data_IF_062565688441
#
_entry.id   IF_062565688441
#
_cell.length_a   1.000
_cell.length_b   1.000
_cell.length_c   1.000
_cell.angle_alpha   90.00
_cell.angle_beta   90.00
_cell.angle_gamma   90.00
#
_symmetry.space_group_name_H-M   'P 1'
#
loop_
_entity.id
_entity.type
_entity.pdbx_description
1 polymer ?
#
# COMPACT_ATOMS: atom_id res chain seq x y z
N UNK A 1 -21.57 6.05 62.71
CA UNK A 1 -21.03 6.30 61.87
C UNK A 1 -19.98 5.39 61.10
N UNK A 2 -20.07 4.68 60.34
CA UNK A 2 -18.89 3.90 59.74
C UNK A 2 -19.41 2.72 58.35
N UNK A 3 -20.50 3.44 57.61
CA UNK A 3 -20.56 2.66 56.55
C UNK A 3 -20.32 3.27 55.33
N UNK A 4 -19.91 4.51 55.32
CA UNK A 4 -19.58 5.21 53.99
C UNK A 4 -18.14 4.87 52.89
N UNK A 5 -17.36 4.68 53.95
CA UNK A 5 -16.37 4.32 53.02
C UNK A 5 -16.21 3.51 52.16
N UNK A 6 -16.76 2.33 52.64
CA UNK A 6 -16.94 0.88 52.02
C UNK A 6 -18.17 1.36 50.47
N UNK A 7 -18.65 2.60 50.40
CA UNK A 7 -19.35 2.40 49.55
C UNK A 7 -18.41 3.83 48.19
N UNK A 8 -17.91 4.35 48.59
CA UNK A 8 -17.20 5.10 47.99
C UNK A 8 -15.85 4.31 47.05
N UNK A 9 -15.38 3.19 47.74
CA UNK A 9 -14.37 2.31 47.28
C UNK A 9 -14.82 1.62 45.99
N UNK A 10 -16.38 1.13 46.51
CA UNK A 10 -16.95 0.42 45.04
C UNK A 10 -17.30 1.33 44.27
N UNK A 11 -17.82 2.60 43.95
CA UNK A 11 -17.93 3.29 43.40
C UNK A 11 -17.04 3.81 42.02
N UNK A 12 -15.66 4.31 42.87
CA UNK A 12 -14.65 4.40 42.35
C UNK A 12 -14.15 3.70 41.05
N UNK A 13 -13.65 2.10 41.73
CA UNK A 13 -13.87 0.92 40.73
C UNK A 13 -14.87 0.54 39.33
N UNK A 14 -16.05 0.64 39.94
CA UNK A 14 -16.99 0.96 39.04
C UNK A 14 -16.77 2.06 37.45
N UNK A 15 -16.58 3.15 38.08
CA UNK A 15 -16.31 4.00 37.25
C UNK A 15 -15.07 4.07 36.55
N UNK A 16 -13.50 3.40 37.14
CA UNK A 16 -12.69 3.00 36.07
C UNK A 16 -12.45 1.61 35.43
N UNK A 17 -13.75 0.92 35.90
CA UNK A 17 -14.39 -0.27 34.63
C UNK A 17 -15.00 0.28 33.41
N UNK A 18 -15.86 1.04 33.96
CA UNK A 18 -16.67 1.55 32.77
C UNK A 18 -15.58 2.78 31.83
N UNK A 19 -14.94 3.42 32.46
CA UNK A 19 -13.99 3.86 31.97
C UNK A 19 -13.27 3.04 30.69
N UNK A 20 -12.77 2.32 30.97
CA UNK A 20 -11.78 0.97 30.60
C UNK A 20 -12.62 0.22 29.36
N UNK A 21 -14.14 0.14 29.60
CA UNK A 21 -15.33 -0.55 29.09
C UNK A 21 -15.54 0.37 27.30
N UNK A 22 -15.99 1.42 27.57
CA UNK A 22 -16.06 2.41 26.55
C UNK A 22 -14.91 2.69 25.76
N UNK A 23 -13.70 2.70 25.80
CA UNK A 23 -12.48 2.71 25.45
C UNK A 23 -12.19 1.69 24.59
N UNK A 24 -12.50 0.21 25.45
CA UNK A 24 -12.96 -0.75 24.56
C UNK A 24 -13.66 -1.05 23.41
N UNK A 25 -15.21 -0.61 23.81
CA UNK A 25 -15.75 -0.48 22.83
C UNK A 25 -15.15 0.38 21.43
N UNK A 26 -14.66 1.63 22.05
CA UNK A 26 -14.97 2.68 21.23
C UNK A 26 -13.65 2.09 20.01
N UNK A 27 -12.15 1.36 20.40
CA UNK A 27 -11.89 0.58 19.87
C UNK A 27 -12.14 -0.36 18.94
N UNK A 28 -13.20 -1.19 19.55
CA UNK A 28 -13.35 -2.23 18.55
C UNK A 28 -14.48 -1.54 17.64
N UNK A 29 -15.31 -0.27 17.74
CA UNK A 29 -16.22 0.17 17.04
C UNK A 29 -14.91 0.91 15.45
N UNK A 30 -13.77 1.34 16.20
CA UNK A 30 -12.97 2.10 14.97
C UNK A 30 -12.54 0.83 14.23
N UNK A 31 -12.26 -0.41 14.96
CA UNK A 31 -11.58 -1.39 14.37
C UNK A 31 -12.06 -1.89 13.11
N UNK A 32 -13.39 -1.89 13.46
CA UNK A 32 -14.95 -2.31 12.64
C UNK A 32 -14.96 -1.33 11.47
N UNK A 33 -15.13 0.29 11.59
CA UNK A 33 -14.82 1.14 10.78
C UNK A 33 -13.99 1.20 9.65
N UNK A 34 -12.39 1.12 10.15
CA UNK A 34 -11.67 1.42 8.94
C UNK A 34 -11.47 -0.27 8.71
N UNK A 35 -11.89 -1.40 8.77
CA UNK A 35 -11.89 -2.51 8.18
C UNK A 35 -12.83 -2.64 6.98
N UNK A 36 -13.99 -1.57 7.77
CA UNK A 36 -15.31 -1.83 6.51
C UNK A 36 -13.95 -0.87 5.70
N UNK A 37 -13.89 0.43 5.90
CA UNK A 37 -13.27 1.50 4.73
C UNK A 37 -11.99 1.01 3.85
N UNK A 38 -10.93 0.32 4.76
CA UNK A 38 -10.14 -0.81 3.96
C UNK A 38 -10.75 -1.87 2.77
N UNK A 39 -12.05 -2.51 3.40
CA UNK A 39 -12.76 -3.65 2.62
C UNK A 39 -13.42 -2.69 1.48
N UNK A 40 -14.38 -2.16 1.41
CA UNK A 40 -15.18 -0.99 0.40
C UNK A 40 -13.82 -0.73 -0.91
N UNK A 41 -12.49 0.29 -0.10
CA UNK A 41 -11.42 0.20 -0.47
C UNK A 41 -11.23 -1.26 -1.35
N UNK A 42 -10.68 -2.41 -0.88
CA UNK A 42 -10.14 -3.67 -1.61
C UNK A 42 -11.45 -4.05 -2.64
N UNK A 43 -12.61 -3.99 -2.50
CA UNK A 43 -13.69 -4.29 -2.97
C UNK A 43 -13.43 -3.38 -4.26
N UNK A 44 -13.19 -2.11 -4.41
CA UNK A 44 -13.33 -1.15 -5.24
C UNK A 44 -11.77 -1.49 -6.27
N UNK A 45 -11.20 -1.74 -5.55
CA UNK A 45 -9.79 -2.28 -6.15
C UNK A 45 -9.61 -4.03 -6.88
N UNK A 46 -11.07 -4.41 -6.25
CA UNK A 46 -10.89 -6.09 -6.83
C UNK A 46 -12.21 -5.89 -7.50
N UNK A 47 -12.94 -5.44 -7.63
CA UNK A 47 -14.04 -4.87 -8.93
C UNK A 47 -13.26 -4.54 -10.19
N UNK A 48 -12.48 -3.79 -10.34
CA UNK A 48 -11.26 -3.20 -11.15
C UNK A 48 -10.63 -4.90 -11.62
N UNK A 49 -10.23 -5.43 -10.68
CA UNK A 49 -8.80 -6.54 -10.92
C UNK A 49 -10.12 -7.91 -11.16
N UNK A 50 -11.69 -8.33 -10.74
CA UNK A 50 -12.04 -9.54 -11.40
C UNK A 50 -13.02 -9.18 -12.19
N UNK A 51 -13.20 -8.08 -12.92
CA UNK A 51 -14.08 -7.93 -13.86
C UNK A 51 -12.87 -8.24 -15.55
N UNK A 52 -11.66 -7.89 -15.12
CA UNK A 52 -10.07 -8.36 -16.03
C UNK A 52 -10.03 -9.76 -15.95
N UNK A 53 -10.25 -10.47 -14.92
CA UNK A 53 -10.24 -11.80 -14.66
C UNK A 53 -11.35 -12.80 -15.14
N UNK A 54 -12.86 -12.19 -15.31
CA UNK A 54 -13.57 -13.10 -15.09
C UNK A 54 -14.43 -13.00 -16.86
N UNK A 55 -13.73 -12.02 -17.56
CA UNK A 55 -13.63 -11.89 -18.68
C UNK A 55 -12.81 -12.79 -19.52
N UNK A 56 -11.96 -13.79 -19.20
CA UNK A 56 -10.76 -14.50 -19.39
C UNK A 56 -11.34 -15.55 -19.75
N UNK A 57 -12.56 -16.00 -19.06
CA UNK A 57 -13.23 -17.89 -19.43
C UNK A 57 -14.04 -17.66 -20.29
N UNK A 58 -14.85 -16.79 -20.87
CA UNK A 58 -16.41 -16.98 -21.50
C UNK A 58 -16.15 -15.91 -22.52
N UNK A 59 -15.81 -16.00 -23.83
CA UNK A 59 -15.83 -15.47 -24.99
C UNK A 59 -15.03 -16.08 -26.13
N UNK A 60 -14.79 -17.59 -26.70
CA UNK A 60 -14.42 -18.19 -27.74
C UNK A 60 -15.53 -18.23 -28.82
N UNK A 61 -17.00 -17.75 -28.70
CA UNK A 61 -17.86 -17.54 -29.59
C UNK A 61 -18.30 -16.46 -30.06
N UNK A 62 -18.70 -15.81 -30.74
CA UNK A 62 -20.20 -14.56 -31.04
C UNK A 62 -19.25 -13.49 -31.72
N UNK A 63 -18.70 -12.58 -32.61
CA UNK A 63 -18.96 -11.85 -33.72
C UNK A 63 -19.48 -10.88 -33.03
N UNK A 64 -19.30 -9.61 -33.06
CA UNK A 64 -20.04 -8.38 -34.31
C UNK A 64 -19.07 -7.61 -33.75
N UNK A 65 -18.47 -7.01 -35.00
CA UNK A 65 -17.27 -5.71 -34.89
C UNK A 65 -17.86 -4.43 -35.46
N UNK A 66 -18.27 -3.53 -34.75
CA UNK A 66 -18.20 -2.07 -35.24
C UNK A 66 -18.41 -1.22 -34.56
N UNK A 67 -18.37 -1.01 -32.65
CA UNK A 67 -18.57 -0.06 -31.63
C UNK A 67 -17.84 0.21 -30.87
N UNK A 68 -17.01 -0.03 -30.50
CA UNK A 68 -16.12 -0.18 -29.57
C UNK A 68 -14.06 -0.15 -29.91
N UNK A 69 -13.89 0.59 -30.85
CA UNK A 69 -12.26 0.31 -31.65
C UNK A 69 -11.57 1.93 -30.91
N UNK A 70 -12.46 3.41 -31.52
CA UNK A 70 -11.91 4.34 -30.78
C UNK A 70 -10.90 4.22 -29.40
N UNK A 71 -11.60 3.88 -28.22
CA UNK A 71 -11.54 3.90 -26.72
C UNK A 71 -10.46 2.93 -25.78
N UNK A 72 -10.03 2.12 -26.90
CA UNK A 72 -9.36 0.65 -26.11
C UNK A 72 -7.97 0.48 -26.83
N UNK A 73 -7.64 1.69 -28.18
CA UNK A 73 -6.51 1.77 -28.56
C UNK A 73 -5.09 2.96 -27.77
N UNK A 74 -6.15 3.44 -26.52
CA UNK A 74 -5.49 4.57 -26.05
C UNK A 74 -5.01 4.31 -24.64
N UNK A 75 -5.18 2.97 -24.17
CA UNK A 75 -5.07 2.54 -22.34
C UNK A 75 -4.13 1.25 -22.70
N UNK A 76 -3.78 0.69 -23.68
CA UNK A 76 -2.75 -0.42 -23.91
C UNK A 76 -1.75 0.71 -24.24
N UNK A 77 -1.99 1.76 -25.15
CA UNK A 77 -0.84 2.15 -25.54
C UNK A 77 0.17 3.25 -24.08
N UNK A 78 -1.07 3.42 -22.73
CA UNK A 78 -0.30 3.86 -21.59
C UNK A 78 0.52 3.05 -20.77
N UNK A 79 -0.07 1.96 -20.29
CA UNK A 79 0.98 0.89 -19.90
C UNK A 79 2.59 0.46 -20.45
N UNK A 80 1.99 0.12 -21.24
CA UNK A 80 3.47 -0.17 -22.14
C UNK A 80 4.45 0.87 -22.06
N UNK A 81 3.64 2.09 -21.88
CA UNK A 81 4.93 3.36 -21.59
C UNK A 81 5.37 3.36 -20.50
N UNK A 82 4.16 3.39 -19.60
CA UNK A 82 4.64 3.63 -18.56
C UNK A 82 5.41 2.31 -17.89
N UNK A 83 5.24 1.13 -18.21
CA UNK A 83 6.07 -0.02 -17.79
C UNK A 83 7.61 -0.05 -18.48
N UNK A 84 7.80 0.76 -19.58
CA UNK A 84 9.15 0.76 -20.33
C UNK A 84 9.91 2.19 -19.23
N UNK A 85 9.18 2.67 -19.11
CA UNK A 85 9.88 3.76 -18.52
C UNK A 85 10.32 3.72 -16.74
N UNK A 86 9.26 2.69 -16.26
CA UNK A 86 9.56 2.91 -14.75
C UNK A 86 10.94 1.62 -15.16
N UNK A 87 11.03 0.63 -15.86
CA UNK A 87 12.00 -0.31 -16.05
C UNK A 87 13.65 0.65 -16.37
N UNK A 88 13.66 1.66 -17.25
CA UNK A 88 14.80 2.65 -17.42
C UNK A 88 15.43 3.43 -16.18
N UNK A 89 13.79 4.17 -15.48
CA UNK A 89 14.53 4.30 -14.35
C UNK A 89 15.19 3.45 -12.96
N UNK A 90 14.47 1.98 -13.00
CA UNK A 90 14.90 1.14 -12.29
C UNK A 90 16.27 0.97 -12.50
N UNK A 91 16.83 0.56 -13.78
CA UNK A 91 18.20 -0.11 -14.79
C UNK A 91 19.04 1.51 -14.12
N UNK A 92 19.00 2.88 -14.20
CA UNK A 92 19.69 3.58 -13.83
C UNK A 92 19.94 4.35 -12.41
N UNK A 93 18.98 3.62 -11.32
CA UNK A 93 19.17 3.73 -10.54
C UNK A 93 20.10 2.53 -9.57
N UNK A 94 19.95 1.38 -10.51
CA UNK A 94 20.56 0.09 -9.89
C UNK A 94 22.32 0.31 -10.41
N UNK A 95 22.46 1.20 -11.48
CA UNK A 95 23.63 1.85 -12.13
C UNK A 95 24.39 2.37 -11.19
N UNK A 96 23.34 3.54 -10.60
CA UNK A 96 24.10 4.23 -9.34
C UNK A 96 24.32 4.22 -8.01
N UNK A 97 23.33 3.09 -7.90
CA UNK A 97 23.75 2.26 -6.31
C UNK A 97 24.90 1.37 -6.81
N UNK A 98 25.28 0.80 -7.45
CA UNK A 98 26.14 -0.20 -7.91
C UNK A 98 27.86 0.44 -8.17
N UNK A 99 27.81 1.90 -8.17
CA UNK A 99 28.63 3.01 -7.91
C UNK A 99 29.22 3.16 -7.39
N UNK A 100 27.93 3.16 -5.99
CA UNK A 100 28.15 4.12 -4.70
C UNK A 100 29.38 3.72 -3.82
N UNK A 101 30.54 3.96 -3.35
CA UNK A 101 31.06 3.79 -2.64
C UNK A 101 31.26 3.47 -1.11
N UNK A 102 30.16 4.48 -0.81
CA UNK A 102 29.78 4.61 0.87
C UNK A 102 27.70 4.30 1.21
N UNK A 103 27.93 3.82 2.08
CA UNK A 103 26.06 3.72 2.48
C UNK A 103 25.65 5.30 2.36
N UNK A 104 25.89 6.46 3.04
CA UNK A 104 25.73 7.45 2.76
C UNK A 104 25.32 7.91 0.95
N UNK A 105 25.79 7.47 0.61
CA UNK A 105 25.95 7.24 -1.02
C UNK A 105 25.00 6.72 -1.65
N UNK A 106 24.76 5.81 -1.32
CA UNK A 106 23.69 5.12 -1.58
C UNK A 106 22.30 5.76 -1.12
N UNK A 107 22.21 5.91 0.56
CA UNK A 107 21.14 6.34 0.85
C UNK A 107 20.48 7.63 0.30
N UNK A 108 21.36 8.75 -0.29
CA UNK A 108 21.17 9.91 -0.92
C UNK A 108 20.99 10.05 -2.21
N UNK A 109 21.01 8.16 -3.26
CA UNK A 109 20.87 8.06 -4.25
C UNK A 109 19.27 7.77 -3.82
N UNK A 110 19.23 6.68 -3.18
CA UNK A 110 17.82 6.01 -2.91
C UNK A 110 16.41 6.99 -2.67
N UNK A 111 17.44 7.88 -1.60
CA UNK A 111 16.06 9.32 -1.77
C UNK A 111 16.21 10.46 -2.63
N UNK A 112 17.06 10.37 -3.71
CA UNK A 112 16.84 11.40 -4.73
C UNK A 112 16.22 10.98 -5.85
N UNK A 113 16.14 9.40 -6.19
CA UNK A 113 14.94 8.90 -7.24
C UNK A 113 13.32 8.75 -6.20
N UNK A 114 13.17 8.43 -4.96
CA UNK A 114 12.38 8.47 -4.60
C UNK A 114 11.38 9.67 -4.24
N UNK A 115 12.34 10.24 -3.92
CA UNK A 115 11.34 12.09 -3.85
C UNK A 115 11.23 12.93 -5.48
N UNK A 116 12.44 12.42 -6.61
CA UNK A 116 12.27 13.31 -7.40
C UNK A 116 11.24 12.92 -8.39
N UNK A 117 10.90 11.18 -8.62
CA UNK A 117 10.31 10.62 -9.42
C UNK A 117 9.18 9.71 -8.83
N UNK A 118 7.84 10.38 -9.66
CA UNK A 118 6.94 8.85 -8.92
C UNK A 118 6.97 8.11 -9.85
N UNK A 119 6.37 6.94 -8.76
CA UNK A 119 6.52 5.91 -9.02
C UNK A 119 5.80 4.97 -8.07
N UNK A 120 5.16 4.48 -8.51
CA UNK A 120 4.81 2.85 -7.53
C UNK A 120 5.29 2.78 -6.09
N UNK A 121 4.27 1.98 -5.11
CA UNK A 121 4.79 1.48 -3.93
C UNK A 121 5.85 0.46 -4.38
N UNK A 122 5.23 -0.35 -4.84
CA UNK A 122 6.18 -1.43 -5.40
C UNK A 122 7.39 -1.51 -6.05
N UNK A 123 7.57 -0.19 -6.74
CA UNK A 123 8.60 -0.01 -7.30
C UNK A 123 9.86 0.55 -6.23
N UNK A 124 9.40 1.71 -4.92
CA UNK A 124 10.16 1.76 -4.30
C UNK A 124 10.20 1.31 -3.36
N UNK A 125 9.47 0.06 -3.16
CA UNK A 125 10.05 -1.04 -2.10
C UNK A 125 11.11 -1.95 -3.17
N UNK A 126 11.10 -2.40 -4.43
CA UNK A 126 12.40 -3.21 -5.18
C UNK A 126 13.33 -2.15 -5.36
N UNK A 127 13.60 -0.89 -5.30
CA UNK A 127 14.32 0.02 -5.20
C UNK A 127 15.09 0.33 -3.49
N UNK A 128 14.13 -0.25 -2.73
CA UNK A 128 14.71 -0.33 -1.16
C UNK A 128 15.33 -1.47 -1.09
N UNK A 129 14.80 -2.39 -1.19
CA UNK A 129 15.63 -3.73 -1.17
C UNK A 129 17.13 -3.78 -1.71
N UNK A 130 17.08 -3.19 -3.30
CA UNK A 130 18.41 -3.33 -3.81
C UNK A 130 19.30 -2.31 -2.87
N UNK A 131 19.12 -0.96 -2.53
CA UNK A 131 19.99 -0.33 -1.80
C UNK A 131 20.24 -0.41 -0.61
N UNK A 132 19.63 -1.62 0.11
CA UNK A 132 19.35 -2.07 1.62
C UNK A 132 21.18 -3.66 1.33
N UNK A 133 20.69 -4.09 0.02
CA UNK A 133 21.92 -5.18 -0.42
C UNK A 133 23.22 -5.07 -0.74
N UNK A 134 22.87 -3.68 -1.66
CA UNK A 134 24.56 -3.12 -1.57
C UNK A 134 25.20 -2.49 -0.13
N UNK A 135 24.02 -1.42 0.72
CA UNK A 135 24.93 -1.73 2.05
C UNK A 135 25.62 -2.64 2.56
N UNK A 136 24.73 -3.42 2.54
CA UNK A 136 25.05 -4.43 3.37
C UNK A 136 26.45 -5.44 3.01
N UNK A 137 26.64 -5.15 1.32
CA UNK A 137 28.08 -5.13 0.65
C UNK A 137 29.13 -4.45 1.24
N UNK A 138 29.17 -3.20 1.31
CA UNK A 138 29.90 -2.04 1.84
C UNK A 138 30.46 -1.88 3.03
N UNK A 139 29.11 -2.55 4.20
CA UNK A 139 29.81 -2.48 5.26
C UNK A 139 30.60 -4.25 6.10
N UNK A 140 30.64 -4.53 5.17
CA UNK A 140 31.65 -5.76 5.36
C UNK A 140 32.70 -5.98 4.55
#
# INVERSE_FOLDING_TARGET
MSNQEGQENKFVVYLEGFGCFVFFIGLVVGFLFLAMKMYKQYEKSQANARVVESRSKKSRFSKSPEKKRAKQKTEQKKESFESRRSEVIFRTFVESVRNAQSEEQVNQIFDYFVRKIPMSQSDKERMRKFADLRIKQLTK
#
